data_IF_160324926204
#
_entry.id   IF_160324926204
#
_cell.length_a   1.000
_cell.length_b   1.000
_cell.length_c   1.000
_cell.angle_alpha   90.00
_cell.angle_beta   90.00
_cell.angle_gamma   90.00
#
_symmetry.space_group_name_H-M   'P 1'
#
loop_
_entity.id
_entity.type
_entity.pdbx_description
1 polymer ?
#
# COMPACT_ATOMS: atom_id res chain seq x y z
N UNK A 1 7.27 9.61 -17.77
CA UNK A 1 6.19 9.70 -16.60
C UNK A 1 4.73 9.53 -18.00
N UNK A 2 4.91 8.63 -18.79
CA UNK A 2 3.46 8.39 -19.87
C UNK A 2 2.87 7.13 -19.31
N UNK A 3 3.16 6.50 -18.93
CA UNK A 3 1.57 5.10 -18.56
C UNK A 3 0.77 5.52 -17.77
N UNK A 4 0.86 6.55 -16.80
CA UNK A 4 -0.49 7.17 -16.53
C UNK A 4 -1.59 8.17 -17.60
N UNK A 5 -1.09 8.74 -18.28
CA UNK A 5 -1.61 9.57 -19.09
C UNK A 5 -2.12 8.09 -19.92
N UNK A 6 -1.41 7.11 -20.80
CA UNK A 6 -1.85 5.97 -21.16
C UNK A 6 -3.18 5.41 -21.26
N UNK A 7 -3.13 4.84 -19.68
CA UNK A 7 -3.73 3.85 -18.75
C UNK A 7 -5.06 4.88 -18.30
N UNK A 8 -5.00 6.22 -18.70
CA UNK A 8 -6.14 7.09 -18.25
C UNK A 8 -6.91 6.95 -19.90
N UNK A 9 -6.00 7.34 -20.92
CA UNK A 9 -6.71 7.35 -21.70
C UNK A 9 -7.97 5.91 -22.72
N UNK A 10 -6.65 4.81 -22.14
CA UNK A 10 -6.75 3.55 -22.30
C UNK A 10 -8.49 3.15 -21.61
N UNK A 11 -9.19 3.53 -20.11
CA UNK A 11 -9.86 3.19 -19.47
C UNK A 11 -10.98 4.52 -19.74
N UNK A 12 -10.70 5.41 -20.53
CA UNK A 12 -11.90 6.61 -20.98
C UNK A 12 -11.92 5.82 -22.39
N UNK A 13 -11.20 5.46 -23.31
CA UNK A 13 -11.75 4.87 -24.77
C UNK A 13 -12.02 3.39 -24.69
N UNK A 14 -12.07 2.35 -23.62
CA UNK A 14 -12.43 1.50 -23.27
C UNK A 14 -13.98 0.98 -24.46
N UNK A 15 -14.88 2.37 -24.17
CA UNK A 15 -15.55 1.93 -24.92
C UNK A 15 -16.01 2.02 -26.59
N UNK A 16 -14.85 2.34 -26.74
CA UNK A 16 -14.48 1.97 -28.70
C UNK A 16 -14.04 1.10 -28.38
N UNK A 17 -13.29 0.13 -27.97
CA UNK A 17 -12.77 -1.01 -28.42
C UNK A 17 -13.05 -2.03 -29.08
N UNK A 18 -14.49 -2.40 -29.38
CA UNK A 18 -15.37 -2.99 -29.75
C UNK A 18 -15.33 -2.79 -31.46
N UNK A 19 -15.45 -1.11 -31.58
CA UNK A 19 -15.37 -0.18 -32.54
C UNK A 19 -14.18 -0.16 -33.76
N UNK A 20 -13.17 -0.21 -32.99
CA UNK A 20 -12.11 0.47 -33.67
C UNK A 20 -11.03 -0.93 -33.07
N UNK A 21 -10.78 -1.51 -34.33
CA UNK A 21 -10.05 -2.73 -34.52
C UNK A 21 -8.69 -2.39 -34.23
N UNK A 22 -7.61 -2.99 -33.37
CA UNK A 22 -6.61 -3.12 -32.86
C UNK A 22 -6.18 -1.38 -31.93
N UNK A 23 -7.20 -0.43 -31.55
CA UNK A 23 -7.25 0.35 -30.52
C UNK A 23 -6.81 -0.29 -28.90
N UNK A 24 -7.52 -1.23 -28.94
CA UNK A 24 -7.23 -2.17 -27.90
C UNK A 24 -6.04 -2.82 -27.12
N UNK A 25 -4.90 -2.95 -28.52
CA UNK A 25 -4.18 -4.03 -28.39
C UNK A 25 -2.75 -3.09 -28.23
N UNK A 26 -3.05 -1.80 -29.44
CA UNK A 26 -2.40 -0.79 -29.45
C UNK A 26 -2.16 -0.28 -28.27
N UNK A 27 -3.10 0.36 -27.45
CA UNK A 27 -3.13 1.62 -25.81
C UNK A 27 -2.50 -0.08 -24.46
N UNK A 28 -2.70 -1.30 -24.78
CA UNK A 28 -2.20 -2.10 -24.25
C UNK A 28 -0.85 -2.17 -24.01
N UNK A 29 -0.25 -2.37 -25.36
CA UNK A 29 1.40 -2.37 -26.10
C UNK A 29 1.84 -0.99 -25.68
N UNK A 30 0.93 0.17 -25.56
CA UNK A 30 1.85 1.22 -25.27
C UNK A 30 2.06 1.62 -23.69
N UNK A 31 1.37 1.17 -22.76
CA UNK A 31 0.88 1.21 -21.63
C UNK A 31 2.76 0.25 -20.98
N UNK A 32 2.61 -0.66 -22.05
CA UNK A 32 3.87 -1.94 -21.70
C UNK A 32 5.09 -1.30 -21.97
N UNK A 33 5.12 -0.83 -23.16
CA UNK A 33 6.14 -0.12 -23.25
C UNK A 33 6.73 1.21 -22.74
N UNK A 34 5.91 2.08 -22.41
CA UNK A 34 6.15 3.09 -21.38
C UNK A 34 5.89 2.64 -19.92
N UNK A 35 5.91 1.28 -19.58
CA UNK A 35 6.57 1.58 -18.49
C UNK A 35 8.10 0.36 -18.59
N UNK A 36 8.32 -0.18 -19.70
CA UNK A 36 9.46 -0.53 -19.93
C UNK A 36 10.99 0.85 -20.19
N UNK A 37 9.64 1.83 -20.58
CA UNK A 37 10.69 2.83 -20.89
C UNK A 37 11.06 3.76 -19.26
N UNK A 38 10.07 3.69 -18.21
CA UNK A 38 10.19 4.07 -17.26
C UNK A 38 11.23 3.50 -16.07
N UNK A 39 11.83 2.17 -16.35
CA UNK A 39 13.01 1.29 -15.81
C UNK A 39 13.75 1.73 -16.87
N UNK A 40 14.25 0.98 -17.99
CA UNK A 40 15.51 1.11 -18.71
C UNK A 40 15.73 2.80 -19.21
N UNK A 41 14.96 3.77 -19.68
CA UNK A 41 15.50 4.83 -19.89
C UNK A 41 14.87 6.00 -18.79
N UNK A 42 14.97 5.95 -17.39
CA UNK A 42 14.19 7.07 -16.35
C UNK A 42 14.97 8.40 -16.81
N UNK A 43 14.19 9.15 -16.12
CA UNK A 43 14.66 10.78 -16.62
C UNK A 43 16.18 11.14 -15.67
N UNK A 44 16.60 11.60 -16.51
CA UNK A 44 18.11 11.87 -15.69
C UNK A 44 17.42 13.17 -14.50
N UNK A 45 17.18 12.78 -13.09
CA UNK A 45 17.05 13.60 -12.47
C UNK A 45 17.11 12.46 -10.91
N UNK A 46 16.93 13.00 -9.75
CA UNK A 46 17.26 12.47 -8.81
C UNK A 46 16.87 11.33 -8.22
N UNK A 47 17.06 10.05 -7.70
CA UNK A 47 17.09 9.07 -7.51
C UNK A 47 15.76 8.66 -6.77
N UNK A 48 15.20 9.01 -6.30
CA UNK A 48 13.94 9.45 -5.53
C UNK A 48 12.83 9.32 -7.29
N UNK A 49 12.87 10.08 -7.97
CA UNK A 49 12.17 10.43 -9.31
C UNK A 49 12.28 9.29 -10.01
N UNK A 50 13.72 8.56 -10.35
CA UNK A 50 13.83 7.76 -11.01
C UNK A 50 13.20 6.33 -10.34
N UNK A 51 13.16 6.17 -9.15
CA UNK A 51 12.47 5.34 -8.21
C UNK A 51 11.27 5.08 -8.28
N UNK A 52 10.34 6.10 -8.08
CA UNK A 52 8.73 6.40 -8.00
C UNK A 52 8.46 6.50 -9.72
N UNK A 53 9.33 6.62 -10.72
CA UNK A 53 8.52 6.56 -12.17
C UNK A 53 8.56 5.24 -12.78
N UNK A 54 9.58 4.40 -12.01
CA UNK A 54 9.59 2.68 -12.23
C UNK A 54 8.73 2.05 -11.56
N UNK A 55 8.54 2.52 -10.29
CA UNK A 55 7.49 1.63 -9.63
C UNK A 55 6.17 2.05 -9.71
N UNK A 56 5.63 3.62 -9.66
CA UNK A 56 4.20 3.53 -10.59
C UNK A 56 3.82 3.22 -11.45
N UNK A 57 5.17 3.24 -12.49
CA UNK A 57 4.82 2.93 -13.79
C UNK A 57 4.33 1.79 -13.77
N UNK A 58 5.12 0.52 -13.30
CA UNK A 58 4.69 -1.12 -12.98
C UNK A 58 3.62 -1.08 -12.54
N UNK A 59 3.19 -0.91 -11.13
CA UNK A 59 1.96 -0.35 -10.63
C UNK A 59 0.96 -0.20 -11.49
N UNK A 60 1.11 1.08 -12.31
CA UNK A 60 -0.17 1.14 -13.03
C UNK A 60 -0.37 -0.15 -14.36
N UNK A 61 0.65 -0.91 -14.90
CA UNK A 61 0.67 -1.66 -15.48
C UNK A 61 -0.14 -3.17 -15.10
N UNK A 62 0.10 -3.41 -13.68
CA UNK A 62 -0.72 -3.92 -13.37
C UNK A 62 -2.13 -3.51 -12.57
N UNK A 63 -2.71 -2.02 -12.39
CA UNK A 63 -3.93 -1.70 -12.48
C UNK A 63 -4.79 -1.60 -13.79
N UNK A 64 -3.92 -2.00 -14.67
CA UNK A 64 -4.34 -1.82 -16.32
C UNK A 64 -4.71 -3.15 -16.21
N UNK A 65 -4.44 -4.49 -15.80
CA UNK A 65 -4.56 -5.74 -16.05
C UNK A 65 -5.85 -5.39 -15.14
N UNK A 66 -5.81 -5.38 -14.00
CA UNK A 66 -7.09 -5.34 -12.88
C UNK A 66 -7.88 -4.32 -13.73
N UNK A 67 -8.22 -3.22 -14.05
CA UNK A 67 -9.20 -2.50 -14.71
C UNK A 67 -9.72 -3.04 -15.52
N UNK A 68 -8.98 -3.13 -17.23
CA UNK A 68 -8.86 -3.74 -18.24
C UNK A 68 -9.31 -5.29 -18.84
N UNK A 69 -8.67 -5.85 -18.11
CA UNK A 69 -8.89 -7.40 -18.25
C UNK A 69 -9.62 -8.18 -17.53
N UNK A 70 -9.26 -7.93 -15.81
CA UNK A 70 -10.07 -9.12 -14.91
C UNK A 70 -11.14 -8.48 -14.95
N UNK A 71 -11.40 -6.73 -14.59
CA UNK A 71 -12.70 -6.50 -14.63
C UNK A 71 -13.27 -6.14 -14.93
N UNK A 72 -14.57 -6.07 -15.39
CA UNK A 72 -15.51 -5.15 -16.27
C UNK A 72 -15.84 -3.95 -15.85
N UNK A 73 -15.31 -3.08 -16.54
CA UNK A 73 -15.46 -1.97 -16.43
C UNK A 73 -16.58 -0.91 -16.45
N UNK A 74 -17.64 -1.99 -17.46
CA UNK A 74 -19.03 -1.35 -17.21
C UNK A 74 -19.90 -1.40 -16.11
N UNK A 75 -19.32 -2.79 -15.70
CA UNK A 75 -19.97 -3.34 -14.56
C UNK A 75 -19.71 -2.41 -13.09
N UNK A 76 -18.18 -1.49 -13.01
CA UNK A 76 -17.95 -1.09 -12.21
C UNK A 76 -18.82 0.21 -11.44
N UNK A 77 -19.28 0.58 -10.08
CA UNK A 77 -20.27 1.41 -10.16
C UNK A 77 -19.13 2.29 -9.43
N UNK A 78 -19.61 3.80 -8.89
CA UNK A 78 -18.96 5.35 -8.55
C UNK A 78 -20.00 5.79 -7.77
N UNK A 79 -19.96 5.98 -6.60
CA UNK A 79 -20.51 6.73 -5.61
C UNK A 79 -20.38 8.22 -6.05
N UNK A 80 -21.34 9.12 -6.30
CA UNK A 80 -21.68 10.02 -7.08
C UNK A 80 -22.55 11.07 -6.04
N UNK A 81 -21.86 11.86 -5.32
CA UNK A 81 -22.67 13.14 -4.93
C UNK A 81 -23.67 13.61 -5.53
N UNK A 82 -25.29 13.62 -5.36
CA UNK A 82 -26.39 13.72 -5.63
C UNK A 82 -26.89 15.43 -4.75
N UNK A 83 -26.50 15.11 -3.50
CA UNK A 83 -27.38 16.80 -2.37
C UNK A 83 -25.96 17.08 -2.14
N UNK A 84 -26.13 18.51 -2.44
CA UNK A 84 -25.23 19.35 -1.87
C UNK A 84 -25.39 20.82 -0.86
N UNK A 85 -27.21 20.58 -0.70
CA UNK A 85 -27.47 21.38 0.57
C UNK A 85 -27.83 20.85 1.86
N UNK A 86 -27.34 19.54 1.62
CA UNK A 86 -27.96 18.53 3.45
C UNK A 86 -27.05 18.88 4.31
N UNK A 87 -27.43 19.21 5.23
CA UNK A 87 -26.62 18.73 6.14
C UNK A 87 -25.97 17.28 6.21
N UNK A 88 -26.27 16.36 5.47
CA UNK A 88 -25.68 15.24 5.15
C UNK A 88 -25.76 14.84 3.76
N UNK A 89 -24.37 14.57 3.72
CA UNK A 89 -24.66 14.45 1.67
C UNK A 89 -25.06 13.68 1.75
N UNK A 90 -26.00 13.20 0.66
CA UNK A 90 -26.78 12.11 -0.32
C UNK A 90 -25.89 11.56 -1.69
N UNK A 91 -25.35 10.08 -1.71
CA UNK A 91 -24.44 9.08 -2.74
C UNK A 91 -25.54 8.67 -3.30
N UNK A 92 -25.59 8.67 -4.50
CA UNK A 92 -25.68 7.39 -5.32
C UNK A 92 -24.87 6.85 -5.89
N UNK A 93 -24.98 5.26 -6.17
CA UNK A 93 -24.39 4.27 -7.37
C UNK A 93 -24.44 4.54 -8.49
N UNK A 94 -23.98 5.04 -8.99
CA UNK A 94 -23.57 5.56 -10.68
C UNK A 94 -23.11 4.84 -11.41
N UNK A 95 -23.22 4.10 -12.67
CA UNK A 95 -22.27 3.02 -13.21
C UNK A 95 -21.41 4.12 -14.44
N UNK A 96 -20.44 3.80 -14.67
CA UNK A 96 -19.53 4.68 -15.58
C UNK A 96 -19.86 5.28 -16.99
N UNK A 97 -19.87 6.56 -17.01
CA UNK A 97 -20.74 6.96 -18.55
C UNK A 97 -20.19 6.27 -19.69
N UNK A 98 -21.38 5.72 -20.89
CA UNK A 98 -21.02 5.04 -21.38
C UNK A 98 -20.45 5.42 -22.47
N UNK A 99 -20.90 7.28 -22.24
CA UNK A 99 -20.57 7.97 -23.80
C UNK A 99 -19.24 8.76 -23.19
N UNK A 100 -18.23 8.93 -24.21
CA UNK A 100 -17.19 10.25 -24.34
C UNK A 100 -17.51 11.47 -24.05
N UNK A 101 -16.95 12.32 -22.73
CA UNK A 101 -17.43 13.34 -22.44
C UNK A 101 -16.84 13.67 -21.20
N UNK A 102 -16.46 14.59 -20.35
CA UNK A 102 -16.18 15.29 -19.07
C UNK A 102 -16.41 14.43 -18.16
N UNK A 103 -17.87 14.07 -17.92
CA UNK A 103 -18.22 12.90 -16.99
C UNK A 103 -17.29 12.05 -17.18
N UNK A 104 -17.05 11.29 -17.79
CA UNK A 104 -16.48 9.69 -18.01
C UNK A 104 -14.92 10.43 -17.37
N UNK A 105 -14.26 11.04 -18.33
CA UNK A 105 -13.10 11.16 -17.84
C UNK A 105 -12.96 11.34 -16.58
N UNK A 106 -13.64 12.58 -15.77
CA UNK A 106 -13.81 12.47 -14.44
C UNK A 106 -13.79 11.16 -13.25
N UNK A 107 -14.51 10.36 -13.63
CA UNK A 107 -14.79 8.85 -13.12
C UNK A 107 -13.58 7.96 -13.76
N UNK A 108 -13.06 8.38 -14.74
CA UNK A 108 -11.67 7.69 -14.80
C UNK A 108 -11.25 8.31 -14.28
N UNK A 109 -10.66 9.49 -14.01
CA UNK A 109 -9.57 9.74 -13.57
C UNK A 109 -9.96 9.33 -11.56
N UNK A 110 -10.73 9.85 -11.02
CA UNK A 110 -11.46 9.17 -9.61
C UNK A 110 -10.72 7.47 -9.35
N UNK A 111 -11.39 6.56 -10.49
CA UNK A 111 -10.86 4.95 -10.34
C UNK A 111 -9.28 5.28 -10.36
N UNK A 112 -8.34 6.14 -10.99
CA UNK A 112 -6.87 5.73 -10.75
C UNK A 112 -6.61 6.30 -9.29
N UNK A 113 -6.87 7.21 -8.63
CA UNK A 113 -6.80 7.94 -7.74
C UNK A 113 -7.76 7.91 -6.81
N UNK A 114 -8.76 7.19 -6.85
CA UNK A 114 -9.45 6.63 -5.35
C UNK A 114 -9.04 5.61 -4.74
N UNK A 115 -8.37 5.08 -3.94
CA UNK A 115 -7.99 3.66 -3.73
C UNK A 115 -9.18 2.83 -3.69
N UNK A 116 -10.12 3.46 -2.47
CA UNK A 116 -11.28 2.12 -2.58
C UNK A 116 -12.69 2.48 -3.65
N UNK A 117 -12.41 3.13 -4.66
CA UNK A 117 -13.12 3.13 -6.01
C UNK A 117 -13.48 1.86 -6.84
N UNK A 118 -12.79 0.66 -7.01
CA UNK A 118 -13.33 -0.11 -7.42
C UNK A 118 -13.21 -1.53 -6.33
N UNK A 119 -13.07 -1.05 -4.45
CA UNK A 119 -12.50 -2.09 -3.81
C UNK A 119 -14.49 -2.03 -3.24
N UNK A 120 -15.36 -1.12 -4.30
CA UNK A 120 -16.46 -1.16 -3.95
C UNK A 120 -17.37 -2.13 -4.77
N UNK A 121 -16.90 -2.22 -5.39
CA UNK A 121 -17.72 -3.30 -6.77
C UNK A 121 -17.63 -4.40 -6.05
N UNK A 122 -16.51 -5.11 -5.82
CA UNK A 122 -15.77 -6.32 -5.88
C UNK A 122 -15.04 -6.51 -4.86
N UNK A 123 -14.55 -5.61 -3.53
CA UNK A 123 -13.96 -5.47 -2.71
C UNK A 123 -14.18 -6.22 -1.59
N UNK A 124 -13.73 -6.21 -0.63
CA UNK A 124 -13.55 -6.73 1.07
C UNK A 124 -14.66 -5.62 1.75
N UNK A 125 -15.73 -6.02 2.66
CA UNK A 125 -16.49 -5.07 3.21
C UNK A 125 -16.09 -4.10 3.93
N UNK A 126 -14.82 -4.29 4.27
CA UNK A 126 -13.67 -3.01 5.13
C UNK A 126 -13.09 -2.03 4.10
N UNK A 127 -13.39 -1.96 2.82
CA UNK A 127 -13.28 -0.99 1.91
C UNK A 127 -14.57 0.22 1.38
N UNK A 128 -15.74 -1.07 2.37
CA UNK A 128 -16.98 -0.29 1.44
C UNK A 128 -17.11 0.90 2.30
N UNK A 129 -17.76 2.62 1.56
CA UNK A 129 -18.24 3.39 2.39
C UNK A 129 -18.87 2.99 3.32
N UNK A 130 -19.21 3.65 4.61
CA UNK A 130 -19.41 3.85 5.85
C UNK A 130 -20.84 4.09 5.24
N UNK A 131 -22.08 3.68 4.25
CA UNK A 131 -23.47 3.79 4.32
C UNK A 131 -24.65 3.17 5.32
N UNK A 132 -25.47 3.99 5.22
CA UNK A 132 -26.94 3.56 5.79
C UNK A 132 -27.75 3.66 4.60
N UNK A 133 -28.48 2.65 4.24
CA UNK A 133 -29.64 2.62 3.07
C UNK A 133 -30.35 3.72 3.77
N UNK A 134 -31.00 4.53 3.13
CA UNK A 134 -32.09 5.25 3.24
C UNK A 134 -33.35 4.21 3.10
N UNK A 135 -33.82 4.21 4.42
CA UNK A 135 -35.57 3.53 4.00
C UNK A 135 -36.07 4.22 2.63
N UNK A 136 -36.70 3.63 1.44
CA UNK A 136 -37.39 4.76 0.40
C UNK A 136 -38.63 4.81 1.83
N UNK A 137 -38.74 6.20 1.80
CA UNK A 137 -40.00 6.84 2.38
C UNK A 137 -41.11 6.19 1.22
N UNK A 138 -42.08 5.00 1.82
CA UNK A 138 -43.51 4.37 1.19
C UNK A 138 -44.00 5.62 0.28
N UNK A 139 -43.09 5.13 -1.19
CA UNK A 139 -43.99 6.10 -2.70
C UNK A 139 -45.49 5.64 -2.24
N UNK A 140 -46.02 6.87 -2.56
CA UNK A 140 -47.30 6.98 -2.84
C UNK A 140 -47.77 6.06 -4.32
N UNK A 141 -48.67 4.93 -3.71
CA UNK A 141 -49.33 3.75 -4.36
C UNK A 141 -49.76 4.70 -5.57
N UNK A 142 -49.14 4.26 -7.33
CA UNK A 142 -49.60 4.74 -8.36
C UNK A 142 -48.62 5.03 -9.32
N UNK A 143 -47.24 5.06 -9.23
CA UNK A 143 -46.33 5.10 -10.25
C UNK A 143 -46.24 3.86 -10.84
N UNK A 144 -46.93 3.87 -12.17
CA UNK A 144 -46.66 2.78 -13.38
C UNK A 144 -45.12 3.47 -13.63
N UNK A 145 -44.32 2.34 -14.15
CA UNK A 145 -43.26 2.80 -15.02
C UNK A 145 -42.04 2.62 -15.09
N UNK A 146 -41.03 1.74 -15.24
CA UNK A 146 -39.55 1.00 -15.63
C UNK A 146 -38.56 2.67 -14.85
N UNK A 147 -38.25 3.18 -14.41
CA UNK A 147 -37.32 3.71 -13.20
C UNK A 147 -36.89 2.76 -12.50
N UNK A 148 -35.22 2.08 -12.99
CA UNK A 148 -34.55 1.45 -12.36
C UNK A 148 -34.19 1.99 -10.67
N UNK A 149 -34.88 1.70 -9.46
CA UNK A 149 -34.50 2.48 -7.81
C UNK A 149 -33.91 2.90 -7.68
N UNK A 150 -33.05 3.95 -8.17
CA UNK A 150 -32.24 4.68 -7.56
C UNK A 150 -31.92 4.33 -5.97
N UNK A 151 -31.09 3.33 -5.77
CA UNK A 151 -30.52 3.28 -4.46
C UNK A 151 -29.93 4.63 -3.69
N UNK A 152 -30.80 5.30 -2.96
CA UNK A 152 -30.03 6.31 -2.50
C UNK A 152 -29.60 6.37 -0.81
N UNK A 153 -28.15 6.64 -0.76
CA UNK A 153 -27.75 6.17 0.75
C UNK A 153 -27.10 7.39 1.09
N UNK A 154 -26.94 7.13 2.61
CA UNK A 154 -26.62 8.75 3.40
C UNK A 154 -25.29 7.60 3.82
N UNK A 155 -24.73 8.70 3.74
CA UNK A 155 -22.99 8.15 4.51
C UNK A 155 -22.98 8.09 6.52
N UNK A 156 -23.20 7.16 6.86
CA UNK A 156 -22.78 7.43 8.32
C UNK A 156 -21.59 7.81 8.19
N UNK A 157 -21.58 9.46 9.27
CA UNK A 157 -21.12 10.53 9.76
C UNK A 157 -19.46 9.56 10.00
N UNK A 158 -18.73 9.59 9.18
CA UNK A 158 -16.83 9.49 9.70
C UNK A 158 -16.72 10.67 10.29
N UNK A 159 -15.20 10.56 10.62
CA UNK A 159 -15.19 11.69 11.34
C UNK A 159 -15.38 12.79 10.26
N UNK A 160 -15.46 13.82 11.21
CA UNK A 160 -16.00 15.13 10.36
C UNK A 160 -14.29 15.50 9.67
N UNK A 161 -14.75 16.61 8.96
CA UNK A 161 -13.75 17.10 7.54
C UNK A 161 -12.90 17.80 8.69
N UNK A 162 -12.96 18.50 9.70
CA UNK A 162 -11.82 18.87 10.34
C UNK A 162 -10.46 17.81 11.26
N UNK A 163 -11.53 17.40 11.96
CA UNK A 163 -11.05 16.01 12.66
C UNK A 163 -10.11 15.53 11.48
N UNK A 164 -10.52 14.92 10.38
CA UNK A 164 -10.22 14.31 9.27
C UNK A 164 -8.61 15.09 9.02
N UNK A 165 -8.88 16.51 8.78
CA UNK A 165 -7.75 17.33 8.43
C UNK A 165 -6.43 17.08 8.89
N UNK A 166 -7.11 18.07 10.37
CA UNK A 166 -6.22 17.45 11.73
C UNK A 166 -4.87 16.30 11.72
N UNK A 167 -5.72 15.60 11.75
CA UNK A 167 -5.28 13.88 11.65
C UNK A 167 -4.10 13.53 10.57
N UNK A 168 -4.73 13.90 9.56
CA UNK A 168 -3.77 14.10 7.75
C UNK A 168 -2.67 14.67 8.29
N UNK A 169 -2.96 15.97 8.51
CA UNK A 169 -1.56 17.59 8.59
C UNK A 169 -0.64 16.60 9.52
N UNK A 170 -1.29 16.35 10.92
CA UNK A 170 0.03 16.03 12.16
C UNK A 170 0.52 14.49 11.13
N UNK A 171 0.08 13.83 10.73
CA UNK A 171 0.95 12.54 10.21
C UNK A 171 1.74 13.17 9.08
N UNK A 172 1.52 13.84 8.18
CA UNK A 172 2.64 14.25 7.07
C UNK A 172 3.31 14.98 7.73
N UNK A 173 2.83 16.01 9.06
CA UNK A 173 4.29 16.33 9.89
C UNK A 173 4.86 15.42 10.60
N UNK A 174 4.23 14.31 11.16
CA UNK A 174 5.68 12.98 11.74
C UNK A 174 6.23 12.53 10.90
N UNK A 175 5.59 12.64 9.73
CA UNK A 175 6.57 12.09 9.01
C UNK A 175 7.55 12.87 7.93
N UNK A 176 7.28 13.96 8.15
CA UNK A 176 8.30 14.84 7.28
C UNK A 176 9.67 14.79 8.54
N UNK A 177 9.33 14.66 9.98
CA UNK A 177 10.11 15.18 10.84
C UNK A 177 11.13 13.32 11.09
N UNK A 178 10.34 12.15 10.32
CA UNK A 178 11.39 11.11 10.80
C UNK A 178 11.74 11.11 9.48
N UNK A 179 11.62 11.58 8.29
CA UNK A 179 12.60 11.78 7.10
C UNK A 179 13.55 12.70 7.36
N UNK A 180 13.48 13.82 7.87
CA UNK A 180 14.56 15.28 7.70
C UNK A 180 15.70 14.08 9.18
N UNK A 181 15.02 13.38 9.92
CA UNK A 181 15.79 13.07 11.43
C UNK A 181 16.57 11.72 10.15
N UNK A 182 15.81 11.43 9.67
CA UNK A 182 16.59 10.35 8.74
C UNK A 182 17.80 10.28 7.90
N UNK A 183 17.56 11.43 6.91
CA UNK A 183 18.69 12.48 6.44
C UNK A 183 19.53 13.00 7.04
N UNK A 184 19.41 13.46 7.66
CA UNK A 184 20.22 14.38 8.98
C UNK A 184 21.01 12.95 9.85
N UNK A 185 20.73 12.12 10.69
CA UNK A 185 21.74 10.71 11.22
C UNK A 185 21.82 9.87 10.13
N UNK A 186 21.46 9.60 9.05
CA UNK A 186 22.23 8.14 8.02
C UNK A 186 22.60 8.83 7.01
N UNK A 187 21.95 9.83 6.47
CA UNK A 187 22.41 10.43 5.57
C UNK A 187 23.55 11.43 5.22
N UNK A 188 23.86 12.30 6.30
CA UNK A 188 24.79 13.38 6.95
C UNK A 188 25.65 12.80 7.45
N UNK A 189 25.41 12.44 8.63
CA UNK A 189 26.02 12.53 9.58
C UNK A 189 26.79 10.92 10.37
N UNK A 190 25.89 9.94 9.53
CA UNK A 190 26.90 8.62 9.64
C UNK A 190 27.68 8.34 10.57
N UNK A 191 28.65 9.07 10.23
CA UNK A 191 30.23 8.91 11.48
C UNK A 191 29.96 9.20 12.74
N UNK A 192 29.11 9.98 13.09
CA UNK A 192 28.46 10.33 14.70
C UNK A 192 27.24 9.45 15.12
N UNK A 193 26.73 8.88 14.67
CA UNK A 193 25.98 8.04 14.90
C UNK A 193 26.71 6.69 14.64
N UNK A 194 27.67 6.30 14.24
CA UNK A 194 29.00 5.33 14.26
C UNK A 194 30.01 5.40 15.44
N UNK A 195 30.25 6.69 16.33
CA UNK A 195 30.90 7.72 17.34
C UNK A 195 30.08 6.68 18.40
N UNK A 196 28.40 7.19 18.27
CA UNK A 196 27.71 6.97 19.57
C UNK A 196 27.44 5.57 19.79
N UNK A 197 27.82 4.40 18.80
CA UNK A 197 27.04 3.11 19.16
C UNK A 197 28.78 2.73 20.14
N UNK A 198 29.80 2.77 19.00
CA UNK A 198 30.76 2.44 19.67
C UNK A 198 30.82 2.71 20.75
N UNK A 199 30.85 4.30 21.12
CA UNK A 199 31.25 4.49 22.55
C UNK A 199 29.97 3.92 23.50
N UNK A 200 28.64 3.59 23.30
CA UNK A 200 27.87 2.96 24.22
C UNK A 200 28.04 1.58 23.94
N UNK A 201 28.70 0.87 23.66
CA UNK A 201 28.77 -0.50 23.33
C UNK A 201 29.82 -0.92 24.27
N UNK A 202 31.27 0.40 23.80
CA UNK A 202 32.54 0.34 25.00
C UNK A 202 32.30 0.76 26.59
N UNK A 203 31.42 1.51 27.08
CA UNK A 203 31.37 2.61 27.84
C UNK A 203 29.92 1.63 28.71
N UNK A 204 29.01 1.62 28.15
CA UNK A 204 27.92 0.93 28.70
C UNK A 204 27.98 -0.27 28.66
N UNK A 205 28.57 -1.18 27.45
CA UNK A 205 27.76 -2.59 27.71
C UNK A 205 29.22 -3.54 27.96
N UNK A 206 30.52 -2.55 28.47
CA UNK A 206 31.65 -3.14 28.08
C UNK A 206 32.17 -4.18 27.45
N UNK A 207 31.79 -3.97 25.97
CA UNK A 207 31.99 -4.55 25.04
C UNK A 207 33.24 -3.68 24.39
N UNK A 208 34.02 -4.65 24.00
CA UNK A 208 35.50 -3.86 23.27
C UNK A 208 34.97 -3.70 21.87
N UNK A 209 34.43 -2.67 20.81
CA UNK A 209 34.07 -2.65 20.01
C UNK A 209 35.20 -2.00 18.81
N UNK A 210 35.59 -2.41 18.08
CA UNK A 210 36.46 -2.39 16.80
C UNK A 210 35.72 -1.47 15.84
N UNK A 211 35.80 -0.13 14.95
CA UNK A 211 35.25 -0.15 13.72
C UNK A 211 34.07 -0.83 12.94
N UNK A 212 34.88 -1.94 12.85
CA UNK A 212 34.31 -3.40 12.07
C UNK A 212 32.72 -3.91 12.97
N UNK A 213 33.40 -4.11 14.28
CA UNK A 213 32.61 -4.56 15.06
C UNK A 213 30.79 -3.73 15.45
N UNK A 214 31.65 -2.36 15.06
CA UNK A 214 30.63 -1.42 15.31
C UNK A 214 29.33 -1.23 14.21
N UNK A 215 30.19 -1.27 13.16
CA UNK A 215 29.37 -1.37 11.73
C UNK A 215 28.60 -2.62 11.79
N UNK A 216 28.96 -3.56 11.90
CA UNK A 216 28.44 -5.10 12.00
C UNK A 216 27.04 -4.74 13.03
N UNK A 217 27.11 -3.91 13.88
CA UNK A 217 26.21 -4.17 15.26
C UNK A 217 25.34 -3.10 14.52
N UNK A 218 25.61 -1.93 13.79
CA UNK A 218 24.86 -1.05 12.88
C UNK A 218 23.90 -1.48 12.07
N UNK A 219 24.51 -2.17 10.88
CA UNK A 219 23.72 -2.83 9.99
C UNK A 219 22.85 -3.67 10.65
N UNK A 220 22.90 -4.31 11.42
CA UNK A 220 22.29 -5.12 12.26
C UNK A 220 21.13 -4.94 12.81
N UNK A 221 21.74 -3.52 13.94
CA UNK A 221 20.27 -3.91 14.85
C UNK A 221 19.86 -2.06 14.95
N UNK A 222 20.79 -1.28 14.03
CA UNK A 222 19.98 0.13 14.06
C UNK A 222 19.72 0.20 12.57
N UNK A 223 20.22 -0.04 11.53
CA UNK A 223 19.49 0.41 9.92
C UNK A 223 18.47 -0.36 9.67
N UNK A 224 18.13 -1.34 9.98
CA UNK A 224 16.88 -2.44 9.51
C UNK A 224 15.68 -1.30 10.23
N UNK A 225 15.86 -1.60 11.36
CA UNK A 225 14.05 -0.19 11.74
C UNK A 225 14.24 1.01 11.77
N UNK A 226 15.20 1.73 11.41
CA UNK A 226 15.35 2.65 11.30
C UNK A 226 14.60 3.11 9.67
N UNK A 227 15.51 2.17 8.47
CA UNK A 227 15.35 2.48 7.39
C UNK A 227 13.54 1.70 6.85
N UNK A 228 12.97 0.74 7.67
CA UNK A 228 11.26 0.53 8.03
C UNK A 228 10.59 1.25 8.00
N UNK A 229 11.11 2.52 9.42
CA UNK A 229 10.73 3.16 9.68
C UNK A 229 10.14 4.35 8.52
N UNK A 230 11.74 4.99 8.15
CA UNK A 230 11.61 5.77 7.12
C UNK A 230 10.37 5.87 6.16
N UNK A 231 10.63 4.36 5.56
CA UNK A 231 9.92 3.68 4.55
C UNK A 231 8.44 3.97 5.27
N UNK A 232 7.98 3.47 6.30
CA UNK A 232 6.56 3.59 6.49
C UNK A 232 6.30 5.24 6.48
N UNK A 233 6.94 6.18 6.86
CA UNK A 233 7.12 7.24 7.26
C UNK A 233 6.48 7.88 5.84
N UNK A 234 7.50 7.89 5.00
CA UNK A 234 7.40 8.39 3.48
C UNK A 234 5.57 7.72 3.16
N UNK A 235 5.39 6.70 2.66
CA UNK A 235 4.21 6.35 2.59
C UNK A 235 2.97 6.83 3.29
N UNK A 236 2.96 7.11 4.55
CA UNK A 236 2.06 6.78 4.88
C UNK A 236 1.90 9.17 5.12
N UNK A 237 2.93 9.51 4.71
CA UNK A 237 3.23 10.63 4.74
C UNK A 237 2.61 11.30 3.01
N UNK A 238 2.71 10.72 2.06
CA UNK A 238 2.26 11.24 1.03
C UNK A 238 1.44 10.83 0.65
N UNK A 239 0.43 9.88 1.48
CA UNK A 239 -0.66 9.16 1.53
C UNK A 239 -1.97 10.58 2.20
N UNK A 240 -1.00 10.93 3.38
CA UNK A 240 -1.72 11.65 4.23
C UNK A 240 -1.36 13.68 3.33
N UNK A 241 -0.31 13.82 3.06
CA UNK A 241 -0.37 15.13 2.09
C UNK A 241 -1.38 14.87 0.87
N UNK A 242 -1.71 13.98 0.61
CA UNK A 242 -2.65 13.62 -0.89
C UNK A 242 -4.50 13.70 -0.22
N UNK A 243 -4.18 13.27 0.90
CA UNK A 243 -5.87 13.38 1.92
C UNK A 243 -5.59 15.14 2.18
N UNK A 244 -4.93 16.01 2.64
CA UNK A 244 -4.89 17.07 3.12
C UNK A 244 -5.44 17.90 1.69
N UNK A 245 -4.37 17.61 0.51
CA UNK A 245 -4.50 18.58 -0.71
C UNK A 245 -6.13 18.21 -1.11
N UNK A 246 -6.66 16.67 -1.20
CA UNK A 246 -7.74 16.47 -1.93
C UNK A 246 -8.69 16.74 -1.16
N UNK A 247 -9.18 16.65 0.00
CA UNK A 247 -10.13 16.70 1.13
C UNK A 247 -10.02 18.34 1.74
N UNK A 248 -9.19 19.05 1.69
CA UNK A 248 -9.05 20.40 1.97
C UNK A 248 -8.48 21.23 1.11
N UNK A 249 -7.32 21.52 0.50
CA UNK A 249 -7.22 22.38 -0.58
C UNK A 249 -8.04 22.40 -1.61
N UNK A 250 -8.58 21.35 -2.54
CA UNK A 250 -9.15 21.07 -3.37
C UNK A 250 -10.97 21.47 -3.60
N UNK A 251 -11.04 21.75 -1.92
CA UNK A 251 -12.51 22.02 -1.54
C UNK A 251 -12.26 23.58 -1.71
N UNK A 252 -11.49 24.66 -1.60
CA UNK A 252 -11.41 25.90 -1.66
C UNK A 252 -11.28 26.28 -3.11
N UNK A 253 -10.77 25.34 -3.89
CA UNK A 253 -10.34 25.77 -5.68
C UNK A 253 -11.65 25.15 -6.50
N UNK A 254 -11.95 24.36 -5.83
CA UNK A 254 -12.74 23.14 -6.89
C UNK A 254 -14.22 22.78 -5.79
N UNK A 255 -14.85 23.37 -5.04
CA UNK A 255 -15.67 22.45 -4.21
C UNK A 255 -16.37 21.04 -4.89
N UNK A 256 -16.27 21.31 -6.17
CA UNK A 256 -16.92 20.08 -6.93
C UNK A 256 -15.96 19.13 -7.37
N UNK A 257 -14.98 19.21 -7.48
CA UNK A 257 -14.04 18.10 -7.36
C UNK A 257 -13.47 17.98 -6.25
N UNK A 258 -13.69 18.40 -4.99
CA UNK A 258 -13.29 18.15 -3.76
C UNK A 258 -13.35 16.60 -3.30
N UNK A 259 -12.78 15.61 -2.51
CA UNK A 259 -12.69 14.65 -2.30
C UNK A 259 -12.97 14.47 -0.53
N UNK A 260 -14.06 13.65 -0.33
CA UNK A 260 -14.23 13.32 1.23
C UNK A 260 -13.81 13.03 2.04
N UNK A 261 -13.47 12.99 3.76
CA UNK A 261 -12.60 11.95 4.27
C UNK A 261 -12.51 10.16 4.28
N UNK A 262 -13.66 10.07 4.11
CA UNK A 262 -14.10 8.32 3.85
C UNK A 262 -12.85 7.95 2.39
N UNK A 263 -12.91 8.82 1.66
CA UNK A 263 -12.00 8.29 0.62
C UNK A 263 -10.98 8.07 0.38
N UNK A 264 -10.47 8.07 1.60
CA UNK A 264 -8.75 8.11 2.06
C UNK A 264 -8.35 6.85 3.46
N UNK A 265 -8.68 6.06 3.41
CA UNK A 265 -8.49 4.66 4.17
C UNK A 265 -7.07 5.06 4.45
N UNK A 266 -6.75 4.76 6.32
CA UNK A 266 -4.92 4.46 6.50
C UNK A 266 -4.50 3.52 5.34
N UNK A 267 -3.05 3.78 4.78
CA UNK A 267 -2.40 3.14 4.23
C UNK A 267 -1.82 1.77 5.11
N UNK A 268 -1.82 2.05 6.10
CA UNK A 268 -1.22 1.04 6.94
C UNK A 268 -2.19 0.90 8.31
N UNK A 269 -2.14 -0.59 8.83
CA UNK A 269 -3.17 -1.06 9.68
C UNK A 269 -2.78 -0.74 11.02
N UNK A 270 -3.36 -0.62 12.08
CA UNK A 270 -2.61 0.05 13.55
C UNK A 270 -1.27 -0.83 14.17
N UNK A 271 -0.53 0.27 14.46
CA UNK A 271 0.96 -0.36 14.55
C UNK A 271 1.08 -1.85 15.99
N UNK A 272 0.26 -1.61 16.24
CA UNK A 272 -0.07 -2.70 17.41
C UNK A 272 0.32 -4.06 16.98
N UNK A 273 0.26 -4.63 15.24
CA UNK A 273 0.30 -5.40 14.95
C UNK A 273 1.40 -5.78 14.82
N UNK A 274 2.37 -4.72 14.50
CA UNK A 274 4.28 -4.78 14.71
C UNK A 274 4.62 -6.07 15.94
N UNK A 275 3.92 -5.71 17.25
CA UNK A 275 4.26 -6.46 18.39
C UNK A 275 3.70 -7.71 18.07
N UNK A 276 2.97 -8.33 17.50
CA UNK A 276 1.96 -9.78 17.39
C UNK A 276 3.30 -10.58 17.08
N UNK A 277 4.67 -10.08 16.22
CA UNK A 277 5.33 -10.48 15.67
C UNK A 277 5.00 -11.95 14.82
N UNK A 278 3.92 -11.54 14.07
CA UNK A 278 3.41 -12.51 12.96
C UNK A 278 3.15 -12.14 11.50
N UNK A 279 3.77 -13.09 10.68
CA UNK A 279 4.30 -12.79 9.23
C UNK A 279 2.64 -12.34 8.36
N UNK A 280 1.99 -13.89 8.94
CA UNK A 280 0.79 -14.26 8.57
C UNK A 280 -0.22 -14.68 9.75
N UNK A 281 -1.21 -13.79 9.98
CA UNK A 281 -1.97 -14.37 11.09
C UNK A 281 -3.22 -15.34 10.73
N UNK A 282 -3.99 -15.70 11.37
CA UNK A 282 -5.25 -16.58 11.44
C UNK A 282 -6.12 -16.14 10.65
N UNK A 283 -6.44 -17.21 9.66
CA UNK A 283 -8.36 -17.15 8.92
C UNK A 283 -9.22 -18.11 9.58
N UNK A 284 -10.49 -17.88 9.64
CA UNK A 284 -11.39 -17.89 10.45
C UNK A 284 -12.55 -19.23 10.64
N UNK A 285 -12.67 -18.96 11.81
CA UNK A 285 -14.02 -19.73 12.42
C UNK A 285 -13.93 -21.59 13.70
N UNK A 286 -14.60 -21.49 14.24
CA UNK A 286 -14.49 -21.13 15.65
C UNK A 286 -14.48 -22.30 17.10
N UNK A 287 -14.83 -22.23 18.41
CA UNK A 287 -15.58 -20.73 18.73
C UNK A 287 -15.01 -19.95 20.00
N UNK A 288 -14.95 -18.91 20.72
CA UNK A 288 -14.60 -18.25 21.57
C UNK A 288 -13.64 -17.54 21.91
N UNK A 289 -13.84 -15.89 22.02
CA UNK A 289 -12.97 -15.00 22.02
C UNK A 289 -11.50 -14.49 21.25
N UNK A 290 -11.36 -13.65 20.55
CA UNK A 290 -10.36 -12.49 20.26
C UNK A 290 -9.14 -12.55 19.73
N UNK A 291 -9.22 -13.68 19.04
CA UNK A 291 -7.89 -14.29 17.90
C UNK A 291 -8.26 -13.92 16.07
N UNK A 292 -8.95 -12.61 15.64
CA UNK A 292 -8.92 -12.96 14.15
C UNK A 292 -7.72 -12.15 13.76
N UNK A 293 -6.75 -12.86 12.82
CA UNK A 293 -5.13 -12.73 12.36
C UNK A 293 -4.82 -11.85 10.90
N UNK A 294 -3.97 -11.42 11.15
CA UNK A 294 -3.00 -11.17 10.08
C UNK A 294 -2.08 -9.98 10.20
N UNK A 295 -1.25 -10.26 10.87
CA UNK A 295 -0.36 -9.04 11.55
C UNK A 295 0.37 -8.15 10.41
N UNK A 296 1.73 -8.03 10.53
CA UNK A 296 2.37 -7.53 9.75
C UNK A 296 2.33 -7.42 8.29
N UNK A 297 2.33 -8.29 7.34
CA UNK A 297 2.17 -8.40 6.29
C UNK A 297 0.14 -8.09 5.65
N UNK A 298 -0.49 -8.58 6.50
CA UNK A 298 -1.50 -8.89 5.84
C UNK A 298 -2.95 -7.80 6.70
N UNK A 299 -2.16 -7.21 7.76
CA UNK A 299 -3.33 -5.84 7.98
C UNK A 299 -2.81 -4.61 8.25
N UNK A 300 -1.15 -4.75 8.73
CA UNK A 300 -0.25 -3.81 8.74
C UNK A 300 -0.12 -3.09 7.47
N UNK A 301 0.96 -3.89 6.62
CA UNK A 301 2.19 -3.29 5.48
C UNK A 301 0.34 -2.96 4.35
N UNK A 302 0.63 -1.82 3.66
CA UNK A 302 0.29 -1.86 2.34
C UNK A 302 -1.36 -2.08 2.01
N UNK A 303 -2.34 -1.97 3.19
CA UNK A 303 -3.04 -2.86 3.00
C UNK A 303 -4.17 -2.34 1.61
N UNK A 304 -4.10 -0.87 1.33
CA UNK A 304 -4.62 -0.86 -0.28
C UNK A 304 -3.56 -0.90 -1.50
N UNK A 305 -2.28 -1.36 -1.47
CA UNK A 305 -1.54 -2.12 -2.76
C UNK A 305 -2.17 -3.40 -2.99
N UNK A 306 -2.67 -4.17 -1.62
CA UNK A 306 -3.15 -5.48 -1.62
C UNK A 306 -4.06 -5.86 -2.90
N UNK A 307 -4.98 -5.22 -3.02
CA UNK A 307 -6.38 -5.25 -3.72
C UNK A 307 -5.74 -5.70 -5.38
N UNK A 308 -4.57 -4.95 -6.03
CA UNK A 308 -4.21 -5.04 -7.47
C UNK A 308 -3.83 -6.39 -7.23
N UNK A 309 -2.52 -6.39 -6.56
CA UNK A 309 -2.06 -8.00 -6.19
C UNK A 309 -2.87 -9.00 -6.13
N UNK A 310 -3.71 -9.39 -5.31
CA UNK A 310 -4.71 -10.24 -5.11
C UNK A 310 -5.58 -10.58 -6.34
N UNK A 311 -6.02 -9.45 -7.25
CA UNK A 311 -7.01 -9.72 -8.57
C UNK A 311 -6.04 -9.92 -9.59
N UNK A 312 -4.81 -9.86 -10.01
CA UNK A 312 -4.16 -10.18 -10.39
C UNK A 312 -3.74 -12.12 -10.37
N UNK A 313 -3.54 -12.08 -8.93
CA UNK A 313 -3.08 -13.30 -8.71
C UNK A 313 -4.72 -14.81 -8.56
N UNK A 314 -5.51 -14.00 -8.11
CA UNK A 314 -6.78 -14.62 -8.76
C UNK A 314 -7.28 -14.77 -9.87
N UNK A 315 -6.82 -14.31 -10.68
CA UNK A 315 -7.53 -14.09 -12.43
C UNK A 315 -6.02 -15.39 -12.87
N UNK A 316 -4.52 -15.73 -12.48
CA UNK A 316 -3.83 -16.25 -12.48
C UNK A 316 -4.34 -17.96 -12.25
N UNK A 317 -4.54 -18.08 -10.92
CA UNK A 317 -4.68 -19.08 -10.45
C UNK A 317 -6.29 -20.08 -10.38
N UNK A 318 -6.23 -21.32 -11.68
CA UNK A 318 -7.08 -22.01 -12.26
C UNK A 318 -8.32 -22.30 -10.57
N UNK A 319 -9.53 -21.85 -11.30
CA UNK A 319 -10.71 -22.88 -10.14
C UNK A 319 -10.79 -24.03 -9.64
N UNK A 320 -10.11 -24.59 -10.43
CA UNK A 320 -10.09 -26.65 -10.35
C UNK A 320 -8.51 -26.68 -9.09
N UNK A 321 -8.10 -25.29 -9.28
CA UNK A 321 -7.11 -25.88 -7.76
C UNK A 321 -7.30 -26.31 -6.35
N UNK A 322 -6.94 -27.19 -5.77
CA UNK A 322 -6.95 -27.26 -4.13
C UNK A 322 -7.10 -26.50 -3.50
N UNK A 323 -8.15 -26.18 -2.39
CA UNK A 323 -8.13 -24.97 -1.69
C UNK A 323 -6.66 -24.50 -0.80
N UNK A 324 -6.00 -25.54 -0.34
CA UNK A 324 -4.82 -25.26 0.20
C UNK A 324 -3.46 -24.42 -0.67
N UNK A 325 -3.87 -25.57 -2.21
CA UNK A 325 -2.96 -25.11 -3.26
C UNK A 325 -2.68 -23.48 -3.55
N UNK A 326 -4.19 -23.55 -3.86
CA UNK A 326 -5.04 -22.31 -4.26
C UNK A 326 -4.49 -20.87 -3.33
N UNK A 327 -4.76 -21.08 -2.50
CA UNK A 327 -4.45 -20.24 -1.41
C UNK A 327 -2.99 -19.85 -1.45
N UNK A 328 -1.58 -21.15 -1.29
CA UNK A 328 -0.48 -20.81 -1.56
C UNK A 328 0.08 -19.79 -2.42
N UNK A 329 -0.19 -20.51 -3.41
CA UNK A 329 -0.49 -19.48 -5.35
C UNK A 329 -0.81 -18.06 -5.41
N UNK A 330 -1.90 -18.30 -4.90
CA UNK A 330 -2.08 -16.46 -4.98
C UNK A 330 -1.51 -15.72 -3.58
N UNK A 331 -0.97 -16.51 -2.31
CA UNK A 331 0.39 -15.69 -2.11
C UNK A 331 1.77 -15.66 -2.39
N UNK A 332 1.92 -16.83 -3.30
CA UNK A 332 3.55 -16.86 -3.98
C UNK A 332 3.22 -15.38 -4.96
N UNK A 333 2.32 -15.84 -6.30
CA UNK A 333 2.21 -14.71 -6.93
C UNK A 333 1.80 -12.89 -6.26
N UNK A 334 1.03 -12.79 -5.45
CA UNK A 334 0.95 -11.89 -4.81
C UNK A 334 2.48 -10.96 -4.53
N UNK A 335 3.30 -12.22 -3.57
CA UNK A 335 4.35 -11.29 -3.06
C UNK A 335 5.10 -11.44 -4.17
N UNK A 336 5.06 -12.08 -5.73
CA UNK A 336 6.39 -12.22 -6.78
C UNK A 336 5.73 -10.22 -7.80
N UNK A 337 4.28 -10.21 -7.93
CA UNK A 337 3.84 -9.37 -8.25
C UNK A 337 4.73 -7.88 -7.43
N UNK A 338 4.55 -7.67 -5.92
CA UNK A 338 5.10 -6.82 -5.18
C UNK A 338 6.60 -7.00 -5.60
N UNK A 339 7.70 -8.14 -5.89
CA UNK A 339 8.75 -7.87 -6.14
C UNK A 339 9.42 -7.04 -7.21
N UNK A 340 8.12 -7.81 -8.41
CA UNK A 340 8.37 -7.01 -9.87
C UNK A 340 8.77 -5.66 -9.66
N UNK A 341 7.39 -5.17 -8.92
CA UNK A 341 7.23 -3.65 -8.82
C UNK A 341 8.66 -3.28 -7.64
N UNK A 342 9.04 -3.37 -7.43
CA UNK A 342 10.29 -3.07 -6.21
C UNK A 342 11.70 -3.53 -7.06
N UNK A 343 11.77 -4.33 -7.81
CA UNK A 343 12.72 -4.67 -8.35
C UNK A 343 13.18 -3.32 -10.02
N UNK A 344 11.80 -3.35 -10.50
CA UNK A 344 11.68 -2.53 -11.60
C UNK A 344 12.09 -0.41 -10.84
N UNK A 345 11.34 -0.42 -9.63
CA UNK A 345 12.30 0.47 -9.02
C UNK A 345 13.93 0.35 -8.72
N UNK A 346 13.68 -0.62 -8.17
CA UNK A 346 15.49 -0.95 -8.28
C UNK A 346 16.61 -0.93 -9.11
N UNK A 347 16.17 -1.59 -10.08
CA UNK A 347 16.59 -1.51 -11.61
C UNK A 347 16.81 -0.10 -12.04
N UNK A 348 16.03 0.99 -11.69
CA UNK A 348 16.21 1.99 -12.74
C UNK A 348 17.01 3.03 -11.81
N UNK A 349 17.36 2.83 -10.15
CA UNK A 349 18.19 3.49 -9.70
C UNK A 349 19.70 2.96 -9.75
N UNK A 350 19.39 1.82 -9.54
CA UNK A 350 20.92 1.22 -9.67
C UNK A 350 21.40 1.03 -10.83
N UNK A 351 21.04 0.82 -12.27
CA UNK A 351 21.31 -0.50 -13.49
C UNK A 351 22.00 -1.26 -13.18
N UNK A 352 21.71 -2.16 -11.94
CA UNK A 352 22.38 -3.35 -11.51
C UNK A 352 21.09 -4.25 -11.40
N UNK A 353 21.87 -5.39 -12.30
CA UNK A 353 20.30 -6.52 -12.49
C UNK A 353 20.75 -7.39 -11.47
N UNK A 354 21.71 -7.32 -10.69
CA UNK A 354 22.15 -7.89 -9.47
C UNK A 354 21.33 -7.71 -8.47
N UNK A 355 20.98 -6.42 -8.28
CA UNK A 355 20.25 -5.94 -6.87
C UNK A 355 18.60 -6.02 -8.03
N UNK A 356 18.56 -5.88 -8.45
CA UNK A 356 16.79 -6.33 -9.36
C UNK A 356 16.76 -7.60 -8.95
N UNK A 357 17.31 -8.31 -9.30
CA UNK A 357 17.28 -9.95 -8.84
C UNK A 357 17.19 -10.67 -7.47
N UNK A 358 17.88 -9.36 -6.63
CA UNK A 358 18.04 -10.05 -5.25
C UNK A 358 16.49 -9.66 -4.42
N UNK A 359 16.39 -8.37 -4.95
CA UNK A 359 14.92 -8.19 -4.80
C UNK A 359 13.86 -8.58 -4.94
N UNK A 360 13.70 -9.27 -6.21
CA UNK A 360 12.75 -10.41 -6.35
C UNK A 360 13.11 -11.95 -5.81
N UNK A 361 14.44 -11.86 -5.57
CA UNK A 361 14.53 -13.08 -4.33
C UNK A 361 13.72 -13.43 -3.25
N UNK A 362 14.34 -11.59 -2.43
CA UNK A 362 13.65 -11.45 -1.53
C UNK A 362 11.88 -11.46 -1.14
N UNK A 363 11.57 -11.03 -2.42
CA UNK A 363 9.76 -11.04 -2.13
C UNK A 363 9.29 -12.53 -2.73
N UNK A 364 10.28 -13.66 -3.11
CA UNK A 364 10.14 -15.20 -3.60
C UNK A 364 10.20 -15.57 -2.21
N UNK A 365 10.92 -15.31 -1.03
CA UNK A 365 11.44 -16.00 -0.13
C UNK A 365 10.46 -15.86 0.82
N UNK A 366 9.88 -15.05 1.07
CA UNK A 366 8.69 -13.86 1.65
C UNK A 366 7.39 -14.92 2.11
N UNK A 367 6.75 -15.92 0.83
CA UNK A 367 5.79 -16.70 1.19
C UNK A 367 6.45 -17.94 1.93
N UNK A 368 7.24 -17.96 2.04
CA UNK A 368 8.24 -19.03 2.61
C UNK A 368 8.07 -19.27 4.01
N UNK A 369 8.75 -17.65 4.13
CA UNK A 369 8.95 -17.60 5.84
C UNK A 369 7.74 -17.67 6.43
N UNK A 370 6.63 -17.40 5.68
CA UNK A 370 5.49 -16.83 6.42
C UNK A 370 4.88 -18.70 6.51
N UNK A 371 4.90 -19.18 5.83
CA UNK A 371 4.58 -20.81 5.68
C UNK A 371 4.81 -21.57 6.50
N UNK A 372 6.65 -21.58 6.55
CA UNK A 372 7.19 -21.79 7.96
C UNK A 372 6.81 -21.52 9.30
N UNK A 373 6.89 -20.17 9.70
CA UNK A 373 6.41 -19.57 10.56
C UNK A 373 4.70 -20.27 10.96
N UNK A 374 3.72 -19.94 9.89
CA UNK A 374 2.50 -20.79 10.10
C UNK A 374 2.61 -22.17 10.79
N UNK A 375 3.53 -23.03 9.95
CA UNK A 375 3.54 -24.45 10.16
C UNK A 375 4.07 -24.49 11.91
N UNK A 376 4.95 -23.84 12.28
CA UNK A 376 5.56 -23.92 13.44
C UNK A 376 4.04 -23.67 14.64
N UNK A 377 3.79 -22.26 14.49
CA UNK A 377 3.22 -21.76 15.05
C UNK A 377 1.68 -22.30 15.14
N UNK A 378 0.97 -22.20 14.53
CA UNK A 378 -0.07 -23.04 14.21
C UNK A 378 -0.22 -24.45 14.10
N UNK A 379 0.40 -25.29 13.95
CA UNK A 379 0.67 -26.69 13.77
C UNK A 379 1.96 -27.73 14.88
N UNK A 380 2.46 -27.42 14.73
CA UNK A 380 3.78 -28.08 15.72
C UNK A 380 3.38 -27.91 17.27
N UNK A 381 3.81 -25.93 17.55
CA UNK A 381 3.89 -25.68 18.85
C UNK A 381 2.37 -25.37 19.43
N UNK A 382 1.21 -25.86 18.97
CA UNK A 382 -0.46 -26.07 19.92
C UNK A 382 -0.17 -27.66 20.07
N UNK A 383 0.46 -28.90 19.28
CA UNK A 383 0.20 -30.21 19.51
C UNK A 383 0.89 -30.41 20.60
N UNK A 384 2.42 -30.05 20.48
CA UNK A 384 2.99 -30.19 21.81
C UNK A 384 3.00 -29.75 22.86
N UNK A 385 2.40 -28.21 23.13
CA UNK A 385 2.41 -27.84 24.29
C UNK A 385 0.73 -28.04 24.38
N UNK A 386 0.70 -27.86 25.81
CA UNK A 386 -0.69 -27.76 26.53
C UNK A 386 -1.69 -26.74 26.42
N UNK A 387 -2.59 -27.55 25.90
CA UNK A 387 -4.18 -26.68 25.19
C UNK A 387 -4.23 -25.47 26.15
N UNK A 388 -4.37 -24.35 26.13
CA UNK A 388 -5.21 -23.38 26.74
C UNK A 388 -4.49 -22.90 27.29
N UNK A 389 -2.80 -23.31 28.65
CA UNK A 389 -2.38 -22.61 28.88
C UNK A 389 -1.63 -20.86 28.67
N UNK A 390 -1.16 -20.42 30.08
CA UNK A 390 -1.12 -19.13 29.56
C UNK A 390 0.53 -19.11 29.12
N UNK A 391 1.25 -20.03 29.67
CA UNK A 391 2.62 -20.70 29.54
C UNK A 391 2.76 -20.60 28.07
N UNK A 392 1.49 -21.68 27.22
CA UNK A 392 1.54 -22.04 25.78
C UNK A 392 1.48 -20.57 25.07
N UNK A 393 1.21 -20.23 25.74
CA UNK A 393 0.70 -18.66 24.88
C UNK A 393 1.77 -17.45 24.70
N UNK A 394 2.74 -17.52 25.99
CA UNK A 394 4.06 -16.96 25.91
C UNK A 394 5.25 -17.71 25.00
N UNK A 395 5.27 -18.97 25.22
CA UNK A 395 5.95 -19.61 24.60
C UNK A 395 6.35 -19.33 22.91
N UNK A 396 4.52 -20.00 22.49
CA UNK A 396 3.97 -19.43 20.80
C UNK A 396 4.70 -17.88 20.85
N UNK A 397 4.71 -16.73 21.52
CA UNK A 397 4.74 -15.51 21.01
C UNK A 397 6.57 -15.19 21.22
N UNK A 398 6.80 -15.76 21.80
CA UNK A 398 8.33 -15.55 22.25
C UNK A 398 9.36 -16.40 20.90
N UNK A 399 8.93 -17.56 20.28
CA UNK A 399 8.83 -18.28 19.14
C UNK A 399 8.57 -17.67 18.15
N UNK A 400 7.75 -16.45 17.66
CA UNK A 400 7.53 -15.98 16.46
C UNK A 400 8.20 -14.33 16.62
N UNK A 401 8.35 -13.68 18.04
CA UNK A 401 9.74 -13.03 17.92
C UNK A 401 11.11 -13.46 17.84
N UNK A 402 10.68 -14.41 18.12
CA UNK A 402 12.38 -14.69 17.62
C UNK A 402 12.00 -15.48 15.97
N UNK A 403 11.55 -15.64 15.34
CA UNK A 403 11.50 -16.11 13.90
C UNK A 403 11.03 -14.54 13.38
N UNK A 404 10.62 -13.77 13.93
CA UNK A 404 10.57 -12.40 12.99
C UNK A 404 12.27 -11.94 13.10
N UNK A 405 12.79 -11.80 14.46
CA UNK A 405 14.08 -11.70 14.57
C UNK A 405 15.30 -12.07 13.91
N UNK A 406 15.20 -13.34 13.94
CA UNK A 406 15.71 -14.44 12.80
C UNK A 406 15.42 -13.95 11.46
N UNK A 407 14.33 -13.81 10.86
CA UNK A 407 14.09 -13.15 9.37
C UNK A 407 14.11 -11.69 9.55
N UNK A 408 14.36 -10.38 9.88
CA UNK A 408 14.60 -9.68 9.91
C UNK A 408 16.28 -9.61 10.30
N UNK A 409 16.77 -10.52 10.89
CA UNK A 409 18.51 -10.65 10.85
C UNK A 409 19.06 -10.93 9.74
N UNK A 410 18.04 -11.77 8.64
CA UNK A 410 18.93 -12.53 8.03
C UNK A 410 18.17 -12.43 6.77
N UNK A 411 16.88 -11.79 6.34
CA UNK A 411 16.00 -11.65 5.54
C UNK A 411 16.44 -9.54 4.94
N UNK A 412 16.02 -9.23 6.11
CA UNK A 412 15.42 -7.98 5.87
C UNK A 412 16.39 -7.41 5.43
N UNK A 413 18.20 -7.92 5.65
CA UNK A 413 19.24 -6.53 4.81
C UNK A 413 19.15 -6.78 3.10
N UNK A 414 18.95 -7.95 2.83
CA UNK A 414 18.97 -8.03 1.39
C UNK A 414 17.74 -6.81 0.70
N UNK A 415 16.64 -6.93 1.45
CA UNK A 415 15.58 -5.48 0.67
C UNK A 415 16.65 -4.24 0.92
N UNK A 416 17.27 -4.00 2.41
CA UNK A 416 17.77 -2.55 2.60
C UNK A 416 18.80 -2.21 1.70
N UNK A 417 19.66 -3.24 1.50
CA UNK A 417 20.89 -3.49 0.71
C UNK A 417 20.68 -3.22 -0.80
N UNK A 418 19.71 -3.70 -1.11
CA UNK A 418 19.57 -4.08 -2.93
C UNK A 418 18.20 -2.93 -2.81
N UNK A 419 17.44 -2.73 -2.35
CA UNK A 419 15.79 -1.81 -2.71
C UNK A 419 16.85 -0.49 -3.61
N UNK A 420 17.95 0.20 -3.18
CA UNK A 420 17.57 1.44 -3.54
C UNK A 420 16.71 2.50 -3.36
N UNK A 421 15.63 2.07 -2.19
CA UNK A 421 14.52 2.59 -1.40
C UNK A 421 15.10 3.43 0.01
N UNK A 422 16.40 3.15 -0.06
CA UNK A 422 16.64 3.90 1.39
C UNK A 422 17.91 5.38 0.26
N UNK A 423 18.67 4.85 -0.18
CA UNK A 423 18.85 6.04 -1.06
C UNK A 423 17.88 6.86 -2.13
N UNK A 424 16.49 6.49 -2.36
CA UNK A 424 15.69 7.19 -3.11
C UNK A 424 14.99 8.78 -1.82
N UNK A 425 14.94 7.48 -0.86
CA UNK A 425 14.41 8.36 0.25
C UNK A 425 15.32 9.96 0.90
N UNK A 426 16.89 9.21 0.73
CA UNK A 426 17.96 10.45 0.94
C UNK A 426 17.84 11.27 -0.19
N UNK A 427 17.53 11.23 -1.41
CA UNK A 427 17.55 12.09 -1.87
C UNK A 427 16.50 12.91 -2.53
N UNK A 428 15.15 12.55 -1.73
CA UNK A 428 14.03 13.65 -1.22
C UNK A 428 14.50 15.09 -1.32
N UNK A 429 14.16 15.98 -1.86
CA UNK A 429 14.64 17.15 -1.52
C UNK A 429 13.44 18.15 -0.68
N UNK A 430 14.53 18.19 1.01
CA UNK A 430 13.52 18.77 2.26
C UNK A 430 13.51 20.46 2.03
N UNK A 431 12.42 20.91 1.80
CA UNK A 431 12.26 22.40 1.71
C UNK A 431 13.27 23.04 3.24
N UNK A 432 12.54 22.80 4.17
CA UNK A 432 13.69 23.19 5.44
C UNK A 432 13.91 22.59 6.45
N UNK A 433 14.91 21.83 6.41
CA UNK A 433 15.53 20.54 7.77
C UNK A 433 14.91 21.58 8.65
N UNK A 434 14.56 20.60 9.88
CA UNK A 434 14.15 21.12 11.32
C UNK A 434 15.42 20.82 12.49
N UNK A 435 16.21 19.44 11.73
CA UNK A 435 17.70 19.20 12.12
C UNK A 435 19.06 20.71 11.73
N UNK A 436 18.79 20.70 10.50
CA UNK A 436 19.86 22.13 9.66
C UNK A 436 19.52 23.23 10.65
N UNK A 437 17.97 24.12 10.93
CA UNK A 437 17.82 24.71 12.15
C UNK A 437 18.21 24.64 13.09
N UNK A 438 17.98 23.46 13.58
CA UNK A 438 17.94 22.98 15.58
C UNK A 438 19.64 23.17 15.90
N UNK A 439 20.54 22.26 14.57
CA UNK A 439 21.90 22.17 14.77
C UNK A 439 23.13 23.15 14.18
N UNK A 440 22.34 23.90 13.13
CA UNK A 440 23.10 24.88 12.69
C UNK A 440 24.08 24.68 11.26
N UNK A 441 22.97 23.43 10.68
CA UNK A 441 23.81 22.33 9.82
C UNK A 441 23.41 22.97 8.35
#
# INVERSE_FOLDING_TARGET
>A
MYTLPVLIAALFLHVKFPLLPGLRDTLYGIIVLSACSAIFYPPDTRDFIRYTNAFLSTSFVIRAVELLLVQDLSHLKRLQRVSYLSSSPVYTWEPISPTLGWKRFVQVCDLIINPRAVGWSYGSPKYQPPVRKLEAASAPDGANGCVPKREDIVLVAGDDRFTFLIGKLCRALVAYFIIDSYQTAIGRNYSSVSNFVETFLTNVLGIQASPAKTEGVIRLFVLPPVHWMASYAFVDGIHAATGVFSVGVLRIISPQLAAEPWMYPPVFGAIRYMFTFSLRGKSPNPPSYSSKGNNIWGKMWHDLCRRPFLALSLSLVPEACPLGLKRLLIVCLSFMVSGIVHAAGTYAVSKDWYAAFMMMFFFCVLPTCVVVQQIISDQILPRVLPAKSTISRVVIWLVNAAFVAAWGYYTSPWFLNYSKLPEAIESIPMPVSFWGVVLGV
#
